data_IF_756813504846
#
_entry.id   IF_756813504846
#
_cell.length_a   1.000
_cell.length_b   1.000
_cell.length_c   1.000
_cell.angle_alpha   90.00
_cell.angle_beta   90.00
_cell.angle_gamma   90.00
#
_symmetry.space_group_name_H-M   'P 1'
#
loop_
_entity.id
_entity.type
_entity.pdbx_description
1 polymer ?
#
# COMPACT_ATOMS: atom_id res chain seq x y z
N UNK A 1 0.42 -24.13 -7.08
CA UNK A 1 1.16 -22.99 -6.36
C UNK A 1 -0.59 -21.87 -6.37
N UNK A 2 -1.13 -21.55 -5.53
CA UNK A 2 -1.90 -20.91 -5.70
C UNK A 2 -1.92 -19.72 -6.13
N UNK A 3 -2.80 -18.93 -7.17
CA UNK A 3 -2.64 -17.66 -7.63
C UNK A 3 -2.64 -16.47 -7.22
N UNK A 4 -1.84 -15.90 -7.53
CA UNK A 4 -1.91 -14.37 -6.73
C UNK A 4 -2.30 -13.03 -7.53
N UNK A 5 -3.13 -12.46 -6.95
CA UNK A 5 -3.51 -11.25 -7.51
C UNK A 5 -2.68 -10.26 -6.50
N UNK A 6 -1.65 -9.28 -6.82
CA UNK A 6 -0.78 -8.31 -6.48
C UNK A 6 -1.67 -7.20 -6.59
N UNK A 7 -2.43 -6.98 -5.44
CA UNK A 7 -3.34 -5.64 -5.13
C UNK A 7 -2.28 -3.95 -4.74
N UNK A 8 -0.81 -3.96 -5.13
CA UNK A 8 -0.15 -3.00 -4.85
C UNK A 8 1.33 -3.09 -5.65
N UNK A 9 0.84 -2.69 -7.09
CA UNK A 9 2.09 -2.74 -7.77
C UNK A 9 2.29 -1.08 -7.80
N UNK A 10 3.26 -0.94 -8.28
CA UNK A 10 3.84 0.45 -8.63
C UNK A 10 5.09 0.45 -10.37
N UNK A 11 4.22 1.03 -11.25
CA UNK A 11 5.19 0.91 -12.29
C UNK A 11 5.02 2.82 -12.56
N UNK A 12 6.55 2.91 -12.77
CA UNK A 12 6.97 3.87 -14.03
C UNK A 12 7.74 4.05 -14.65
N UNK A 13 8.17 5.31 -15.69
CA UNK A 13 8.90 5.50 -16.97
C UNK A 13 9.15 6.72 -16.64
N UNK A 14 10.40 7.20 -16.36
CA UNK A 14 10.66 8.57 -16.43
C UNK A 14 11.60 9.46 -17.82
N UNK A 15 10.97 8.72 -18.60
CA UNK A 15 10.63 9.40 -19.73
C UNK A 15 9.76 9.76 -19.34
N UNK A 16 8.32 9.18 -19.27
CA UNK A 16 6.78 9.67 -19.62
C UNK A 16 6.44 10.54 -18.10
N UNK A 17 7.13 10.35 -17.23
CA UNK A 17 6.67 10.60 -15.84
C UNK A 17 7.71 11.00 -15.21
N UNK A 18 7.27 12.61 -14.58
CA UNK A 18 8.18 13.41 -13.57
C UNK A 18 7.62 13.33 -12.51
N UNK A 19 8.51 12.55 -11.55
CA UNK A 19 8.79 12.29 -9.92
C UNK A 19 9.32 12.86 -9.13
N UNK A 20 8.95 14.00 -8.68
CA UNK A 20 10.10 15.15 -7.72
C UNK A 20 10.85 14.33 -6.52
N UNK A 21 10.19 13.12 -5.68
CA UNK A 21 10.11 12.56 -5.04
C UNK A 21 11.26 11.35 -4.91
N UNK A 22 11.53 11.06 -6.30
CA UNK A 22 12.85 10.27 -6.51
C UNK A 22 14.11 11.05 -5.93
N UNK A 23 14.26 12.10 -6.56
CA UNK A 23 15.68 12.83 -5.78
C UNK A 23 16.31 12.23 -4.24
N UNK A 24 14.99 11.85 -3.64
CA UNK A 24 15.53 11.87 -2.11
C UNK A 24 15.21 9.79 -2.26
N UNK A 25 15.34 9.41 -3.11
CA UNK A 25 15.47 7.86 -3.29
C UNK A 25 15.84 6.93 -4.28
N UNK A 26 17.41 7.26 -3.85
CA UNK A 26 18.28 6.80 -4.91
C UNK A 26 18.23 5.33 -5.27
N UNK A 27 18.06 4.76 -4.30
CA UNK A 27 17.18 3.10 -4.76
C UNK A 27 15.98 2.96 -5.83
N UNK A 28 15.16 4.29 -5.84
CA UNK A 28 14.02 4.19 -6.98
C UNK A 28 14.48 5.21 -7.61
N UNK A 29 15.35 5.94 -7.82
CA UNK A 29 15.23 6.64 -9.10
C UNK A 29 16.20 6.30 -10.60
N UNK A 30 14.97 5.50 -10.75
CA UNK A 30 15.48 4.59 -12.51
C UNK A 30 13.60 4.19 -12.71
N UNK A 31 13.36 4.12 -14.29
CA UNK A 31 12.06 3.53 -14.74
C UNK A 31 12.25 1.93 -14.29
N UNK A 32 10.80 1.60 -13.64
CA UNK A 32 10.35 0.25 -13.18
C UNK A 32 9.02 0.10 -14.13
N UNK A 33 9.25 -0.78 -15.04
CA UNK A 33 7.91 -0.83 -16.40
C UNK A 33 7.83 -2.63 -15.87
N UNK A 34 7.02 -2.88 -16.95
CA UNK A 34 6.27 -4.40 -16.78
C UNK A 34 7.24 -5.33 -16.91
N UNK A 35 7.86 -4.80 -17.62
CA UNK A 35 9.40 -5.86 -17.86
C UNK A 35 9.71 -6.22 -16.83
N UNK A 36 10.34 -5.58 -16.26
CA UNK A 36 11.10 -5.30 -14.63
C UNK A 36 10.42 -6.09 -13.54
N UNK A 37 9.02 -5.77 -13.85
CA UNK A 37 7.89 -6.80 -13.08
C UNK A 37 8.12 -8.05 -13.63
N UNK A 38 7.60 -8.32 -14.65
CA UNK A 38 7.38 -10.02 -14.91
C UNK A 38 8.86 -10.50 -14.37
N UNK A 39 9.95 -9.98 -14.35
CA UNK A 39 10.96 -10.68 -13.94
C UNK A 39 11.44 -10.98 -12.39
N UNK A 40 11.26 -9.97 -11.92
CA UNK A 40 10.54 -9.84 -10.50
C UNK A 40 9.24 -10.92 -9.57
N UNK A 41 8.90 -11.30 -10.29
CA UNK A 41 7.48 -12.09 -10.23
C UNK A 41 7.62 -13.22 -10.84
N UNK A 42 8.68 -13.82 -11.60
CA UNK A 42 9.05 -14.79 -12.36
C UNK A 42 8.17 -16.22 -11.22
N UNK A 43 7.43 -16.74 -12.28
CA UNK A 43 7.64 -18.43 -11.38
C UNK A 43 6.78 -18.26 -9.88
N UNK A 44 6.65 -17.03 -9.34
CA UNK A 44 5.80 -16.74 -8.51
C UNK A 44 4.08 -16.86 -8.09
N UNK A 45 3.63 -16.90 -9.63
CA UNK A 45 2.13 -17.30 -10.04
C UNK A 45 1.03 -16.05 -9.80
N UNK A 46 1.68 -15.09 -10.24
CA UNK A 46 0.78 -13.71 -10.20
C UNK A 46 0.23 -13.70 -11.52
N UNK A 47 -0.91 -13.91 -11.39
CA UNK A 47 -2.17 -13.50 -12.39
C UNK A 47 -2.85 -12.28 -12.87
N UNK A 48 -2.50 -11.29 -12.16
CA UNK A 48 -3.53 -9.95 -11.96
C UNK A 48 -2.50 -9.39 -11.42
N UNK A 49 -2.60 -8.15 -11.50
CA UNK A 49 -2.33 -6.84 -10.37
C UNK A 49 -3.32 -5.53 -10.53
N UNK A 50 -2.99 -5.30 -9.54
CA UNK A 50 -3.63 -3.26 -9.29
C UNK A 50 -2.54 -2.34 -8.98
N UNK A 51 -2.47 -1.41 -9.83
CA UNK A 51 -1.37 -0.60 -10.12
C UNK A 51 -1.86 0.00 -9.31
N UNK A 52 -1.18 1.10 -8.49
CA UNK A 52 -0.91 2.05 -7.25
C UNK A 52 -0.44 3.26 -7.91
N UNK A 53 -0.90 4.43 -7.62
CA UNK A 53 -0.31 5.90 -8.22
C UNK A 53 1.18 6.00 -7.75
N UNK A 54 2.23 6.66 -8.64
CA UNK A 54 3.16 7.08 -8.34
C UNK A 54 3.89 8.28 -7.49
N UNK A 55 2.67 9.06 -7.37
CA UNK A 55 2.72 10.29 -6.88
C UNK A 55 3.26 11.51 -8.00
N UNK A 56 3.14 11.28 -9.16
CA UNK A 56 3.34 11.75 -10.22
C UNK A 56 3.24 13.19 -10.14
N UNK A 57 3.81 14.75 -10.64
CA UNK A 57 3.75 15.48 -10.29
C UNK A 57 2.08 15.93 -10.47
N UNK A 58 1.96 17.55 -9.97
CA UNK A 58 0.25 17.81 -10.02
C UNK A 58 0.02 17.83 -11.30
N UNK A 59 0.47 18.19 -12.29
CA UNK A 59 0.45 18.50 -13.49
C UNK A 59 -0.21 17.31 -14.46
N UNK A 60 0.51 16.06 -14.11
CA UNK A 60 0.48 14.52 -14.55
C UNK A 60 -0.52 13.81 -14.31
N UNK A 61 -1.41 14.21 -13.47
CA UNK A 61 -2.51 12.96 -12.22
C UNK A 61 -3.38 12.55 -13.05
N UNK A 62 -3.68 13.22 -14.74
CA UNK A 62 -4.67 12.64 -15.45
C UNK A 62 -3.73 12.30 -16.86
N UNK A 63 -2.30 12.66 -16.92
CA UNK A 63 -1.80 11.78 -17.63
C UNK A 63 -1.28 10.35 -17.35
N UNK A 64 -1.47 9.93 -16.03
CA UNK A 64 -0.96 8.98 -15.31
C UNK A 64 -2.04 7.76 -15.05
N UNK A 65 -2.98 8.71 -15.05
CA UNK A 65 -4.66 8.07 -15.34
C UNK A 65 -4.56 7.42 -16.21
N UNK A 66 -4.85 8.14 -17.60
CA UNK A 66 -5.01 7.86 -19.07
C UNK A 66 -3.72 6.86 -19.24
N UNK A 67 -2.78 6.79 -19.30
CA UNK A 67 -1.84 6.03 -19.29
C UNK A 67 -1.72 4.57 -18.83
N UNK A 68 -2.50 4.46 -17.77
CA UNK A 68 -3.39 3.21 -17.04
C UNK A 68 -4.23 2.53 -17.84
N UNK A 69 -5.46 3.50 -17.66
CA UNK A 69 -6.46 2.69 -18.42
C UNK A 69 -5.87 2.29 -19.84
N UNK A 70 -4.69 2.40 -20.42
CA UNK A 70 -4.19 1.98 -22.12
C UNK A 70 -3.42 0.78 -21.21
N UNK A 71 -2.44 0.58 -20.58
CA UNK A 71 -1.84 -0.45 -20.14
C UNK A 71 -2.94 -1.43 -19.00
N UNK A 72 -3.98 -0.84 -18.60
CA UNK A 72 -4.79 -2.16 -17.97
C UNK A 72 -5.41 -2.85 -19.23
N UNK A 73 -5.75 -2.27 -20.38
CA UNK A 73 -6.33 -2.69 -21.57
C UNK A 73 -5.85 -3.18 -22.33
N UNK A 74 -4.09 -3.67 -22.44
CA UNK A 74 -3.41 -3.86 -22.50
C UNK A 74 -3.17 -5.70 -22.29
N UNK A 75 -3.16 -6.58 -23.56
CA UNK A 75 -3.65 -8.20 -23.24
C UNK A 75 -2.02 -8.55 -22.69
N UNK A 76 -1.04 -7.91 -22.73
CA UNK A 76 0.55 -8.51 -22.58
C UNK A 76 0.73 -8.22 -21.61
N UNK A 77 0.34 -7.66 -20.54
CA UNK A 77 0.36 -7.55 -18.79
C UNK A 77 -0.39 -7.21 -18.12
N UNK A 78 -0.08 -8.04 -16.75
CA UNK A 78 -0.81 -8.98 -15.33
C UNK A 78 -1.79 -7.21 -15.20
N UNK A 79 -1.54 -6.06 -15.19
CA UNK A 79 -1.57 -5.03 -15.23
C UNK A 79 -3.63 -4.97 -15.07
N UNK A 80 -4.51 -5.13 -14.06
CA UNK A 80 -5.90 -5.53 -14.59
C UNK A 80 -6.56 -4.03 -14.01
N UNK A 81 -6.26 -3.46 -13.06
CA UNK A 81 -6.68 -2.11 -12.48
C UNK A 81 -6.19 -1.29 -12.14
N UNK A 82 -6.52 0.38 -11.30
CA UNK A 82 -5.43 1.28 -11.22
C UNK A 82 -6.22 1.69 -10.05
N UNK A 83 -5.58 1.79 -8.75
CA UNK A 83 -6.20 2.86 -7.86
C UNK A 83 -5.18 4.61 -8.43
N UNK A 84 -5.37 5.31 -8.51
CA UNK A 84 -5.38 6.86 -8.98
C UNK A 84 -4.96 7.49 -8.10
N UNK A 85 -3.85 8.10 -8.47
CA UNK A 85 -3.52 9.62 -7.75
C UNK A 85 -4.96 10.32 -7.46
N UNK A 86 -4.84 11.37 -6.59
CA UNK A 86 -6.12 12.57 -6.25
C UNK A 86 -5.44 13.29 -5.35
N UNK A 87 -5.66 14.71 -5.48
CA UNK A 87 -5.78 15.83 -4.68
C UNK A 87 -6.70 16.07 -4.09
N UNK A 88 -7.21 14.91 -3.09
CA UNK A 88 -8.36 15.14 -2.47
C UNK A 88 -8.49 16.04 -0.92
N UNK A 89 -7.82 17.12 -1.10
CA UNK A 89 -7.56 18.17 -0.17
C UNK A 89 -7.98 19.43 -1.30
N UNK A 90 -8.03 18.87 -2.42
CA UNK A 90 -8.78 20.50 -3.50
C UNK A 90 -10.43 20.43 -3.60
N UNK A 91 -10.27 21.79 -3.91
CA UNK A 91 -11.97 21.81 -4.57
C UNK A 91 -12.25 21.21 -5.53
N UNK A 92 -11.57 21.22 -6.24
CA UNK A 92 -11.13 20.67 -7.89
C UNK A 92 -10.88 19.56 -8.30
N UNK A 93 -11.36 18.60 -7.05
CA UNK A 93 -11.04 17.06 -7.02
C UNK A 93 -12.41 16.54 -7.72
N UNK A 94 -13.80 16.78 -7.04
CA UNK A 94 -14.92 16.41 -8.27
C UNK A 94 -14.85 16.58 -9.26
N UNK A 95 -14.41 17.78 -10.27
CA UNK A 95 -14.35 17.73 -11.47
C UNK A 95 -12.86 16.53 -12.13
N UNK A 96 -11.95 16.38 -11.33
CA UNK A 96 -11.35 15.30 -11.92
C UNK A 96 -11.10 14.09 -11.62
N UNK A 97 -12.38 13.54 -10.56
CA UNK A 97 -12.28 12.56 -10.66
C UNK A 97 -13.52 11.61 -11.14
N UNK A 98 -14.52 12.67 -11.16
CA UNK A 98 -15.76 12.43 -12.03
C UNK A 98 -15.45 11.95 -13.77
N UNK A 99 -14.19 12.37 -14.21
CA UNK A 99 -13.69 11.52 -15.19
C UNK A 99 -13.21 10.34 -15.40
N UNK A 100 -13.43 9.79 -14.36
CA UNK A 100 -13.46 8.22 -14.58
C UNK A 100 -14.07 7.55 -13.73
N UNK A 101 -15.41 8.01 -13.55
CA UNK A 101 -16.58 7.16 -13.05
C UNK A 101 -17.68 6.53 -13.98
N UNK A 102 -17.04 5.30 -13.92
CA UNK A 102 -17.60 3.87 -14.54
C UNK A 102 -16.51 3.57 -15.46
N UNK A 103 -15.39 3.89 -15.02
CA UNK A 103 -14.39 3.12 -15.63
C UNK A 103 -13.95 1.72 -15.31
N UNK A 104 -13.71 0.79 -16.26
CA UNK A 104 -13.45 -0.88 -15.81
C UNK A 104 -12.43 -0.92 -15.08
N UNK A 105 -11.37 0.32 -15.69
CA UNK A 105 -9.99 0.20 -15.20
C UNK A 105 -9.68 0.89 -13.16
N UNK A 106 -10.17 2.08 -13.41
CA UNK A 106 -9.99 2.89 -12.55
C UNK A 106 -10.95 2.14 -11.07
N UNK A 107 -10.18 1.90 -10.22
CA UNK A 107 -11.16 0.78 -8.58
C UNK A 107 -11.27 2.15 -7.75
N UNK A 108 -10.28 3.08 -7.89
CA UNK A 108 -10.41 4.25 -6.29
C UNK A 108 -9.12 5.00 -6.98
N UNK A 109 -8.92 5.79 -5.48
CA UNK A 109 -8.06 6.61 -5.52
C UNK A 109 -6.90 6.70 -4.08
N UNK A 110 -5.99 7.15 -4.32
CA UNK A 110 -4.89 7.19 -3.21
C UNK A 110 -4.58 8.74 -2.95
N UNK A 111 -4.50 9.33 -1.96
CA UNK A 111 -3.34 10.61 -1.72
C UNK A 111 -2.37 10.07 -0.41
N UNK A 112 -0.88 10.23 -1.13
CA UNK A 112 0.07 10.12 0.34
C UNK A 112 -0.48 10.59 1.41
N UNK A 113 -0.02 10.72 2.97
CA UNK A 113 -0.70 10.80 3.96
C UNK A 113 1.05 10.95 5.00
N UNK A 114 1.19 10.19 4.51
CA UNK A 114 2.50 10.00 5.17
C UNK A 114 3.79 11.04 5.30
N UNK A 115 3.72 11.86 3.63
CA UNK A 115 4.67 12.53 4.03
C UNK A 115 5.33 13.70 4.73
N UNK A 116 6.50 14.10 4.56
CA UNK A 116 6.46 15.34 5.54
C UNK A 116 6.13 16.37 5.44
N UNK A 117 5.30 16.67 4.16
CA UNK A 117 4.57 17.66 3.64
C UNK A 117 3.24 18.10 4.13
N UNK A 118 2.56 17.14 4.54
CA UNK A 118 0.87 16.34 5.14
C UNK A 118 0.78 16.57 6.55
N UNK A 119 0.03 17.23 7.21
CA UNK A 119 -0.16 17.98 8.72
C UNK A 119 -1.40 16.96 9.08
N UNK A 120 -1.25 16.43 10.34
CA UNK A 120 -1.76 15.77 10.78
C UNK A 120 -2.91 16.03 10.95
N UNK A 121 -3.80 14.84 11.14
CA UNK A 121 -5.47 15.40 10.58
C UNK A 121 -5.89 15.51 9.30
N UNK A 122 -4.93 15.93 8.51
CA UNK A 122 -5.58 16.10 6.69
C UNK A 122 -6.45 15.27 6.51
N UNK A 123 -7.27 14.58 6.88
CA UNK A 123 -7.89 13.46 6.13
C UNK A 123 -9.34 13.68 6.67
N UNK A 124 -9.43 14.41 7.95
CA UNK A 124 -10.39 15.18 8.73
C UNK A 124 -11.03 16.54 8.02
N UNK A 125 -10.29 17.18 7.20
CA UNK A 125 -10.64 18.28 6.78
C UNK A 125 -12.06 18.11 6.17
N UNK A 126 -12.89 19.14 6.27
CA UNK A 126 -14.40 19.03 5.70
C UNK A 126 -14.04 19.12 4.34
N UNK A 127 -13.26 19.53 3.49
CA UNK A 127 -13.17 19.25 2.32
C UNK A 127 -12.42 18.01 1.68
N UNK A 128 -11.60 17.37 2.50
CA UNK A 128 -11.01 15.86 2.21
C UNK A 128 -12.32 15.30 2.26
N UNK A 129 -12.68 14.73 3.51
CA UNK A 129 -14.06 14.67 3.92
C UNK A 129 -15.13 14.12 2.97
N UNK A 130 -15.64 15.74 2.22
CA UNK A 130 -16.55 15.48 1.14
C UNK A 130 -16.15 14.84 -0.29
N UNK A 131 -14.97 15.28 -0.35
CA UNK A 131 -14.22 14.39 -1.76
C UNK A 131 -13.98 12.80 -1.43
N UNK A 132 -14.19 12.33 -0.60
CA UNK A 132 -13.97 11.05 -0.33
C UNK A 132 -15.43 10.50 0.39
N UNK A 133 -16.28 11.44 0.39
CA UNK A 133 -18.28 10.65 0.33
C UNK A 133 -17.80 10.58 -1.48
N UNK A 134 -17.73 11.49 -1.78
CA UNK A 134 -17.76 11.73 -3.56
C UNK A 134 -17.27 10.22 -4.27
N UNK A 135 -16.49 10.15 -3.83
CA UNK A 135 -15.31 8.51 -3.87
C UNK A 135 -16.66 7.52 -3.93
N UNK A 136 -17.01 7.66 -2.56
CA UNK A 136 -18.55 6.24 -2.27
C UNK A 136 -19.60 6.56 -3.38
N UNK A 137 -20.08 7.89 -3.94
CA UNK A 137 -20.96 7.93 -4.67
C UNK A 137 -20.53 7.42 -6.39
N UNK A 138 -19.58 7.27 -6.49
CA UNK A 138 -18.92 6.84 -8.17
C UNK A 138 -18.74 5.29 -7.55
N UNK A 139 -18.76 5.09 -6.95
CA UNK A 139 -18.51 3.73 -6.36
C UNK A 139 -16.93 3.16 -6.44
N UNK A 140 -16.21 4.01 -6.04
CA UNK A 140 -14.47 4.30 -6.04
C UNK A 140 -14.14 4.04 -4.39
N UNK A 141 -13.33 3.23 -3.84
CA UNK A 141 -12.68 3.05 -2.46
C UNK A 141 -11.49 4.11 -2.81
N UNK A 142 -11.40 4.15 -1.22
CA UNK A 142 -10.18 5.23 -0.61
C UNK A 142 -8.88 4.58 0.03
N UNK A 143 -7.79 4.47 -0.62
CA UNK A 143 -6.64 3.58 0.34
C UNK A 143 -6.01 4.88 1.09
N UNK A 144 -6.12 4.60 1.94
CA UNK A 144 -5.18 4.99 2.98
C UNK A 144 -3.96 4.53 3.70
N UNK A 145 -3.14 5.59 2.92
CA UNK A 145 -2.11 5.45 2.98
C UNK A 145 -1.09 6.66 3.77
N UNK A 146 -1.46 6.48 5.06
CA UNK A 146 -1.39 7.11 6.23
C UNK A 146 -0.01 7.18 6.97
N UNK A 147 0.44 7.49 8.35
CA UNK A 147 1.28 7.44 9.20
C UNK A 147 0.58 6.11 10.11
N UNK A 148 1.56 5.49 10.77
CA UNK A 148 0.90 4.45 11.88
C UNK A 148 -0.03 4.65 12.83
N UNK A 149 0.75 6.27 13.75
CA UNK A 149 0.66 7.16 14.76
C UNK A 149 -1.03 7.99 14.52
N UNK A 150 -1.36 7.66 13.12
CA UNK A 150 -2.72 8.03 12.98
C UNK A 150 -3.89 7.39 12.36
N UNK A 151 -3.72 6.11 12.21
CA UNK A 151 -4.52 5.12 12.06
C UNK A 151 -6.11 5.41 12.87
N UNK A 152 -5.94 6.04 14.00
CA UNK A 152 -7.35 6.69 14.46
C UNK A 152 -8.16 7.70 13.96
N UNK A 153 -7.02 8.86 12.76
CA UNK A 153 -7.75 9.25 12.12
C UNK A 153 -8.54 8.82 10.83
N UNK A 154 -8.02 7.73 10.31
CA UNK A 154 -8.91 6.84 9.55
C UNK A 154 -9.89 6.02 9.55
N UNK A 155 -9.85 5.97 11.17
CA UNK A 155 -11.00 5.11 11.86
C UNK A 155 -12.24 6.55 11.60
N UNK A 156 -11.74 7.88 11.90
CA UNK A 156 -12.81 8.74 11.68
C UNK A 156 -13.37 8.99 10.62
N UNK A 157 -12.43 8.99 9.26
CA UNK A 157 -12.78 9.23 8.29
C UNK A 157 -13.77 8.45 7.31
N UNK A 158 -13.20 6.59 8.14
CA UNK A 158 -14.04 6.06 7.35
C UNK A 158 -15.40 5.48 8.14
N UNK A 159 -15.58 6.20 9.58
CA UNK A 159 -16.90 6.19 9.71
C UNK A 159 -17.71 7.17 9.28
N UNK A 160 -17.17 8.99 9.22
CA UNK A 160 -17.54 9.46 8.14
C UNK A 160 -18.46 9.50 7.23
N UNK A 161 -17.96 8.48 6.32
CA UNK A 161 -18.17 8.00 4.78
C UNK A 161 -18.56 6.22 5.01
N UNK A 162 -19.73 6.24 5.51
CA UNK A 162 -19.83 5.23 5.27
C UNK A 162 -20.26 3.97 4.00
N UNK A 163 -20.66 5.12 3.06
CA UNK A 163 -20.80 4.63 1.60
C UNK A 163 -19.65 4.33 1.01
N UNK A 164 -18.19 4.60 1.26
CA UNK A 164 -17.03 4.80 0.98
C UNK A 164 -16.38 3.29 1.16
N UNK A 165 -16.09 2.69 0.43
CA UNK A 165 -15.03 1.13 0.55
C UNK A 165 -13.53 1.97 0.96
N UNK A 166 -13.04 1.70 2.35
CA UNK A 166 -11.75 2.02 2.23
C UNK A 166 -10.66 0.56 2.29
N UNK A 167 -9.73 0.74 1.83
CA UNK A 167 -8.08 -0.16 1.68
C UNK A 167 -7.26 0.83 2.75
N UNK A 168 -6.97 -0.23 4.20
CA UNK A 168 -5.86 0.15 5.00
C UNK A 168 -4.39 -0.67 4.02
N UNK A 169 -3.44 0.50 3.51
CA UNK A 169 -2.54 0.23 2.80
C UNK A 169 -1.19 -0.37 3.89
N UNK A 170 -0.37 -1.21 3.52
CA UNK A 170 1.03 -2.09 3.95
C UNK A 170 0.63 -2.08 5.92
N UNK A 171 -0.47 -2.99 6.19
CA UNK A 171 -0.45 -3.17 7.26
C UNK A 171 -0.93 -2.00 8.33
N UNK A 172 -1.24 -0.82 7.82
CA UNK A 172 -1.47 0.26 8.64
C UNK A 172 -0.07 1.14 8.38
N UNK A 173 1.15 0.94 7.55
CA UNK A 173 2.49 1.11 7.63
C UNK A 173 3.16 1.15 9.04
N UNK A 174 2.65 0.32 9.64
CA UNK A 174 3.00 -0.29 10.97
C UNK A 174 4.82 -1.25 10.60
N UNK A 175 6.11 -0.51 11.63
CA UNK A 175 6.86 -0.90 11.82
C UNK A 175 7.08 -2.56 12.46
N UNK A 176 7.26 -3.07 11.37
CA UNK A 176 7.93 -4.61 12.11
C UNK A 176 8.37 -5.20 13.26
N UNK A 177 9.23 -4.31 13.34
CA UNK A 177 10.79 -4.27 15.01
C UNK A 177 9.66 -3.82 15.95
N UNK A 178 9.22 -2.50 15.63
CA UNK A 178 8.51 -1.63 16.81
C UNK A 178 7.40 -3.20 17.11
N UNK A 179 6.30 -3.60 16.56
CA UNK A 179 5.48 -4.11 16.52
C UNK A 179 5.47 -5.36 17.22
N UNK A 180 6.63 -6.33 16.69
CA UNK A 180 7.32 -7.44 17.36
C UNK A 180 7.99 -7.25 18.70
N UNK A 181 8.05 -5.79 18.71
CA UNK A 181 9.46 -5.56 20.33
C UNK A 181 10.05 -5.87 20.29
N UNK A 182 11.44 -6.58 19.78
CA UNK A 182 12.43 -7.00 18.84
C UNK A 182 12.94 -5.66 18.24
N UNK A 183 13.08 -4.53 19.52
CA UNK A 183 14.46 -3.80 19.32
C UNK A 183 15.74 -3.93 19.31
N UNK A 184 16.53 -3.49 18.26
CA UNK A 184 17.79 -3.77 17.99
C UNK A 184 18.71 -4.05 19.27
N UNK A 185 19.60 -5.03 19.60
CA UNK A 185 20.45 -4.79 20.20
C UNK A 185 21.82 -4.29 19.81
N UNK A 186 22.74 -3.57 20.68
CA UNK A 186 23.60 -2.80 20.08
C UNK A 186 24.44 -3.47 19.87
N UNK A 187 24.68 -4.10 18.82
CA UNK A 187 25.82 -5.07 18.00
C UNK A 187 26.32 -5.17 16.23
N UNK A 188 25.23 -4.17 16.13
CA UNK A 188 25.29 -3.86 14.47
C UNK A 188 26.13 -2.24 14.41
N UNK A 189 26.84 -2.18 14.09
CA UNK A 189 27.20 -0.77 13.68
C UNK A 189 27.32 -1.28 12.10
N UNK A 190 26.72 -2.28 11.32
CA UNK A 190 26.24 -1.82 9.98
C UNK A 190 25.82 -0.80 9.70
N UNK A 191 27.06 -0.01 8.37
CA UNK A 191 26.60 1.22 7.65
C UNK A 191 25.08 1.03 7.00
N UNK A 192 23.79 1.50 7.95
CA UNK A 192 22.58 2.08 6.83
C UNK A 192 22.66 2.32 6.29
N UNK A 193 23.24 2.01 4.94
CA UNK A 193 23.56 2.17 3.10
C UNK A 193 22.87 3.43 3.43
N UNK A 194 23.28 4.81 2.65
CA UNK A 194 22.04 6.04 2.53
C UNK A 194 21.02 5.52 2.77
N UNK A 195 20.06 6.08 3.68
CA UNK A 195 18.78 5.69 3.88
C UNK A 195 17.61 6.52 2.92
N UNK A 196 16.91 6.07 2.13
CA UNK A 196 16.44 6.98 0.89
C UNK A 196 15.06 7.59 1.80
N UNK A 197 15.84 8.81 2.33
CA UNK A 197 15.32 9.60 3.63
C UNK A 197 14.02 9.82 4.09
N UNK A 198 12.97 9.66 3.29
CA UNK A 198 11.41 9.74 3.50
C UNK A 198 10.86 8.63 3.02
N UNK A 199 11.48 7.31 3.24
CA UNK A 199 10.95 5.84 2.81
C UNK A 199 11.62 4.81 3.57
N UNK A 200 12.56 5.51 4.06
CA UNK A 200 12.92 4.18 5.16
C UNK A 200 13.14 4.69 6.37
N UNK A 201 13.53 3.63 7.27
CA UNK A 201 13.54 3.67 8.85
C UNK A 201 15.11 3.75 9.11
N UNK A 202 16.12 4.83 9.35
CA UNK A 202 17.40 4.70 9.42
C UNK A 202 17.12 3.94 10.87
N UNK A 203 16.89 4.59 11.80
CA UNK A 203 17.06 4.39 13.30
C UNK A 203 15.03 3.92 13.47
N UNK A 204 15.25 3.25 14.08
CA UNK A 204 13.57 2.48 14.57
C UNK A 204 13.41 3.06 15.76
N UNK A 205 14.56 3.57 16.41
CA UNK A 205 14.24 4.14 17.96
C UNK A 205 13.86 5.84 17.75
N UNK A 206 14.31 7.09 16.79
CA UNK A 206 13.70 7.69 16.09
C UNK A 206 12.41 8.44 15.90
N UNK A 207 12.08 8.81 17.02
CA UNK A 207 10.32 9.24 17.31
C UNK A 207 10.02 10.69 16.35
N UNK A 208 11.16 11.19 15.45
CA UNK A 208 11.01 12.30 15.11
C UNK A 208 10.84 11.27 13.46
N UNK A 209 11.23 10.47 13.28
CA UNK A 209 10.64 9.48 11.78
C UNK A 209 9.17 9.33 11.69
N UNK A 210 8.48 9.27 10.97
CA UNK A 210 7.06 9.34 10.27
C UNK A 210 6.39 8.05 10.66
N UNK A 211 7.20 6.97 10.30
CA UNK A 211 6.86 5.75 10.89
C UNK A 211 6.69 5.27 12.27
N UNK A 212 7.47 6.00 13.17
CA UNK A 212 7.34 5.51 14.48
C UNK A 212 6.52 5.76 15.15
N UNK A 213 5.98 4.74 15.92
CA UNK A 213 4.49 4.59 16.68
C UNK A 213 4.97 3.87 17.92
N UNK A 214 3.51 4.05 18.73
CA UNK A 214 3.67 3.44 19.94
C UNK A 214 2.59 1.39 18.94
N UNK A 215 3.16 0.56 19.85
CA UNK A 215 2.81 -0.84 19.12
C UNK A 215 1.58 -1.15 19.49
N UNK A 216 0.97 -0.63 20.41
CA UNK A 216 -0.27 -0.97 21.01
C UNK A 216 -1.34 0.52 20.49
N UNK A 217 -0.77 1.49 20.49
CA UNK A 217 -1.38 2.45 19.58
C UNK A 217 -2.21 2.01 17.95
N UNK A 218 -1.01 1.27 17.71
CA UNK A 218 -1.45 0.64 16.04
C UNK A 218 -1.99 -0.45 16.22
N UNK A 219 -2.18 -1.69 17.35
CA UNK A 219 -3.15 -2.54 17.04
C UNK A 219 -4.19 -1.94 17.25
N UNK A 220 -4.72 -1.60 18.41
CA UNK A 220 -6.37 -0.45 18.47
C UNK A 220 -6.62 0.02 17.27
N UNK A 221 -5.82 0.72 16.53
CA UNK A 221 -5.55 1.38 15.35
C UNK A 221 -6.54 0.88 14.05
N UNK A 222 -5.85 -0.53 14.08
CA UNK A 222 -6.11 -1.65 13.67
C UNK A 222 -7.04 -2.23 13.41
N UNK A 223 -7.37 -2.36 14.77
CA UNK A 223 -8.51 -3.47 15.58
C UNK A 223 -9.78 -2.16 15.23
N UNK A 224 -9.37 -0.69 15.12
CA UNK A 224 -10.56 -0.39 15.52
C UNK A 224 -11.23 0.19 13.86
N UNK A 225 -10.46 0.34 12.66
CA UNK A 225 -10.22 -0.34 11.19
C UNK A 225 -11.22 -1.01 11.16
N UNK A 226 -10.72 -2.34 11.70
CA UNK A 226 -10.77 -3.89 11.24
C UNK A 226 -12.69 -3.85 11.63
N UNK A 227 -13.04 -3.29 12.88
CA UNK A 227 -14.34 -3.00 13.44
C UNK A 227 -15.30 -2.62 12.26
N UNK A 228 -14.75 -1.56 11.55
CA UNK A 228 -15.87 -1.06 10.25
C UNK A 228 -16.11 -1.96 9.23
N UNK A 229 -17.33 -2.07 8.46
CA UNK A 229 -17.55 -3.30 7.91
C UNK A 229 -17.01 -2.91 6.21
N UNK A 230 -17.01 -0.83 6.23
CA UNK A 230 -16.37 -0.68 5.13
C UNK A 230 -15.20 -0.08 4.69
N UNK A 231 -14.52 -1.12 5.31
CA UNK A 231 -12.64 -1.15 5.81
C UNK A 231 -11.81 -2.82 5.37
N UNK A 232 -11.35 -2.85 4.24
CA UNK A 232 -10.22 -3.83 4.05
C UNK A 232 -8.91 -3.80 4.31
N UNK A 233 -7.86 -5.17 4.83
CA UNK A 233 -6.62 -4.42 4.97
C UNK A 233 -5.37 -5.03 3.47
N UNK A 234 -4.87 -4.18 3.06
CA UNK A 234 -3.66 -5.19 1.94
C UNK A 234 -2.42 -5.48 3.20
N UNK A 235 -2.12 -6.61 2.69
CA UNK A 235 -0.84 -7.11 3.33
C UNK A 235 0.21 -6.95 2.40
N UNK A 236 0.92 -6.20 2.88
CA UNK A 236 2.00 -5.55 1.75
C UNK A 236 3.41 -4.35 2.44
N UNK A 237 4.17 -3.90 1.64
CA UNK A 237 4.64 -3.05 2.15
C UNK A 237 5.76 -3.09 3.13
N UNK A 238 5.43 -3.76 4.03
CA UNK A 238 5.93 -3.82 5.17
C UNK A 238 7.59 -4.49 5.53
N UNK A 239 8.22 -4.83 4.00
CA UNK A 239 9.08 -5.33 3.77
C UNK A 239 10.32 -3.91 3.43
N UNK A 240 9.76 -2.99 3.27
CA UNK A 240 10.41 -2.12 2.45
C UNK A 240 11.03 -1.52 4.15
N UNK A 241 10.70 -1.69 5.54
CA UNK A 241 11.43 -1.44 6.17
C UNK A 241 12.43 -2.27 7.14
N UNK A 242 12.73 -3.59 6.05
CA UNK A 242 13.44 -4.62 6.88
C UNK A 242 14.57 -4.46 6.97
N UNK A 243 15.37 -5.01 8.21
CA UNK A 243 17.13 -5.23 8.03
C UNK A 243 17.92 -6.03 7.69
N UNK A 244 19.06 -5.88 7.23
CA UNK A 244 19.69 -7.00 6.84
C UNK A 244 19.66 -8.40 7.51
N UNK A 245 19.06 -9.43 7.42
CA UNK A 245 19.16 -10.95 7.59
C UNK A 245 17.45 -10.51 8.21
N UNK A 246 16.39 -9.68 8.17
CA UNK A 246 15.41 -10.32 8.07
C UNK A 246 14.84 -11.68 8.03
N UNK A 247 13.67 -11.77 8.64
CA UNK A 247 13.07 -13.07 8.61
C UNK A 247 11.35 -13.16 8.59
N UNK A 248 10.58 -13.73 8.47
CA UNK A 248 9.22 -14.09 8.14
C UNK A 248 8.93 -13.76 9.40
N UNK A 249 9.42 -14.36 10.65
CA UNK A 249 9.53 -14.11 12.29
C UNK A 249 9.30 -12.70 12.31
N UNK A 250 10.45 -11.99 11.77
CA UNK A 250 10.35 -10.57 12.01
C UNK A 250 8.77 -9.65 11.98
N UNK A 251 8.58 -10.40 10.46
CA UNK A 251 6.96 -9.69 10.02
C UNK A 251 5.64 -10.27 10.48
N UNK A 252 5.80 -11.34 11.16
CA UNK A 252 4.81 -12.27 11.33
C UNK A 252 3.50 -11.67 12.53
N UNK A 253 4.17 -10.77 13.58
CA UNK A 253 3.72 -10.22 14.68
C UNK A 253 2.33 -9.59 14.04
N UNK A 254 2.79 -8.16 12.61
CA UNK A 254 2.11 -7.39 12.14
C UNK A 254 1.19 -7.84 11.16
N UNK A 255 1.59 -8.88 10.32
CA UNK A 255 1.08 -9.63 9.51
C UNK A 255 -0.29 -10.46 9.86
N UNK A 256 -0.06 -11.32 11.05
CA UNK A 256 -0.96 -12.04 12.41
C UNK A 256 -1.95 -10.96 12.78
N UNK A 257 -1.83 -9.88 13.21
CA UNK A 257 -2.52 -9.08 13.91
C UNK A 257 -3.60 -8.57 12.53
N UNK A 258 -3.38 -8.10 11.58
CA UNK A 258 -4.13 -7.97 10.44
C UNK A 258 -4.90 -9.13 9.97
N UNK A 259 -4.74 -9.84 9.86
CA UNK A 259 -4.98 -11.08 9.50
C UNK A 259 -6.07 -11.76 10.51
N UNK A 260 -5.99 -11.44 11.54
CA UNK A 260 -6.98 -12.09 12.48
C UNK A 260 -8.00 -10.72 12.94
N UNK A 261 -7.72 -9.23 12.76
CA UNK A 261 -8.23 -8.40 13.08
C UNK A 261 -9.83 -8.42 11.86
N UNK A 262 -9.64 -8.53 10.46
CA UNK A 262 -9.70 -8.16 9.71
C UNK A 262 -10.92 -9.42 9.23
N UNK A 263 -10.06 -10.25 9.67
CA UNK A 263 -10.62 -11.99 9.31
C UNK A 263 -10.13 -12.04 7.64
N UNK A 264 -10.47 -13.46 6.98
CA UNK A 264 -10.17 -13.85 6.00
C UNK A 264 -11.33 -13.40 5.17
N UNK A 265 -11.96 -12.59 5.07
CA UNK A 265 -12.40 -12.22 3.42
C UNK A 265 -12.75 -10.70 3.71
N UNK A 266 -11.67 -10.13 4.60
CA UNK A 266 -11.10 -8.24 4.31
C UNK A 266 -9.92 -8.59 4.75
N UNK A 267 -8.80 -9.02 4.10
CA UNK A 267 -7.77 -9.45 3.53
C UNK A 267 -7.10 -9.56 2.34
N UNK A 268 -6.47 -9.07 1.67
CA UNK A 268 -5.72 -8.76 0.16
C UNK A 268 -4.04 -8.85 0.55
N UNK A 269 -3.53 -9.57 -0.55
CA UNK A 269 -2.18 -9.34 -0.91
C UNK A 269 -1.68 -8.01 -1.75
N UNK A 270 -0.89 -7.79 -1.14
CA UNK A 270 -0.14 -6.61 -2.51
C UNK A 270 1.51 -6.82 -2.09
N UNK A 271 2.22 -6.60 -3.53
CA UNK A 271 3.74 -6.72 -3.23
C UNK A 271 4.32 -5.30 -2.88
N UNK A 272 4.24 -4.53 -3.56
CA UNK A 272 4.46 -2.98 -3.01
C UNK A 272 5.94 -2.84 -3.68
N UNK A 273 6.02 -3.43 -5.44
CA UNK A 273 7.13 -3.47 -5.86
C UNK A 273 6.78 -2.57 -6.85
N UNK A 274 7.65 -1.83 -6.51
CA UNK A 274 9.63 -1.79 -6.68
C UNK A 274 9.97 -1.27 -5.48
N UNK A 275 8.96 -0.27 -4.72
CA UNK A 275 9.14 0.08 -3.16
C UNK A 275 9.65 -1.13 -2.01
N UNK A 276 8.73 -2.14 -2.19
CA UNK A 276 8.78 -2.76 -1.12
C UNK A 276 11.05 -3.35 -1.48
N UNK A 277 11.74 -2.86 -2.56
CA UNK A 277 13.05 -3.24 -2.51
C UNK A 277 13.78 -2.37 -1.57
N UNK A 278 13.54 -1.78 -0.76
CA UNK A 278 13.86 -0.51 0.02
C UNK A 278 14.57 -0.97 1.53
N UNK A 279 13.40 -2.15 1.70
CA UNK A 279 14.11 -3.22 2.87
C UNK A 279 15.39 -3.58 2.58
N UNK A 280 16.48 -3.95 3.63
CA UNK A 280 18.01 -4.46 3.36
C UNK A 280 17.55 -6.03 2.88
N UNK A 281 17.94 -6.50 1.59
CA UNK A 281 18.10 -7.72 1.55
C UNK A 281 16.71 -8.05 0.58
N UNK A 282 15.88 -7.17 0.82
CA UNK A 282 14.51 -7.09 0.42
C UNK A 282 14.35 -7.56 -1.24
N UNK A 283 13.43 -8.38 -1.60
CA UNK A 283 12.77 -8.93 -2.41
C UNK A 283 11.80 -8.89 -3.09
N UNK A 284 10.71 -9.09 -4.24
CA UNK A 284 9.47 -8.90 -4.19
C UNK A 284 9.30 -10.63 -4.08
N UNK A 285 10.59 -11.92 -4.79
CA UNK A 285 10.19 -13.28 -4.19
C UNK A 285 10.46 -13.26 -2.91
N UNK A 286 11.09 -12.33 -1.79
CA UNK A 286 11.33 -12.84 -0.53
C UNK A 286 10.20 -12.59 -0.12
N UNK A 287 9.87 -11.50 0.15
CA UNK A 287 8.22 -11.18 0.55
C UNK A 287 6.89 -11.49 0.62
N UNK A 288 7.14 -12.84 -0.55
CA UNK A 288 5.86 -13.49 -1.64
C UNK A 288 5.97 -14.78 -0.92
N UNK A 289 7.58 -15.17 -0.51
CA UNK A 289 7.55 -16.46 0.17
C UNK A 289 7.86 -16.45 1.85
N UNK A 290 8.11 -15.58 2.23
CA UNK A 290 7.82 -15.03 3.78
C UNK A 290 6.58 -15.00 3.93
N UNK A 291 5.54 -14.00 3.20
CA UNK A 291 4.21 -14.09 3.49
C UNK A 291 3.60 -15.75 3.34
N UNK A 292 4.03 -16.45 2.64
CA UNK A 292 3.74 -18.00 2.63
C UNK A 292 4.09 -18.58 3.72
N UNK A 293 5.09 -18.40 4.25
CA UNK A 293 5.74 -19.21 5.63
C UNK A 293 4.46 -18.16 6.86
N UNK A 294 4.57 -17.57 6.65
CA UNK A 294 3.66 -16.97 7.99
C UNK A 294 2.10 -17.59 8.02
N UNK A 295 1.39 -17.68 6.62
CA UNK A 295 0.20 -18.28 6.67
C UNK A 295 0.29 -19.88 6.27
N UNK A 296 1.30 -20.12 6.79
CA UNK A 296 1.06 -22.05 6.28
C UNK A 296 0.46 -22.78 7.32
N UNK A 297 0.23 -22.77 8.59
CA UNK A 297 -0.70 -22.84 9.04
C UNK A 297 -2.26 -22.50 9.02
N UNK A 298 -2.58 -21.16 8.20
CA UNK A 298 -3.83 -21.43 7.49
C UNK A 298 -4.40 -21.97 6.77
N UNK A 299 -5.83 -22.17 6.52
CA UNK A 299 -6.78 -23.37 6.22
C UNK A 299 -6.22 -22.71 4.24
N UNK A 300 -6.14 -24.05 2.95
CA UNK A 300 -6.05 -23.37 1.83
C UNK A 300 -7.34 -22.45 1.44
N UNK A 301 -8.42 -22.34 2.03
CA UNK A 301 -9.13 -21.77 1.81
C UNK A 301 -9.11 -20.26 2.15
N UNK A 302 -8.43 -19.82 3.18
CA UNK A 302 -8.11 -19.04 3.78
C UNK A 302 -6.97 -18.08 3.04
N UNK A 303 -5.78 -18.86 2.79
CA UNK A 303 -4.84 -18.41 2.23
C UNK A 303 -5.19 -18.50 0.57
N UNK A 304 -6.14 -18.99 -0.06
CA UNK A 304 -6.44 -18.49 -1.11
C UNK A 304 -7.53 -17.05 -1.36
N UNK A 305 -8.22 -17.05 -0.77
CA UNK A 305 -9.01 -15.76 -0.10
C UNK A 305 -8.01 -13.93 0.15
N UNK A 306 -7.07 -14.49 1.01
CA UNK A 306 -5.82 -13.60 0.79
C UNK A 306 -4.93 -13.22 -0.86
N UNK A 307 -4.50 -14.34 -1.12
CA UNK A 307 -3.79 -14.38 -2.32
C UNK A 307 -4.17 -13.68 -3.65
N UNK A 308 -5.80 -14.19 -3.58
CA UNK A 308 -6.68 -14.29 -5.08
C UNK A 308 -8.10 -13.60 -4.78
N UNK A 309 -8.85 -14.55 -4.19
CA UNK A 309 -10.37 -14.67 -4.12
C UNK A 309 -10.94 -13.06 -3.30
N UNK A 310 -10.08 -12.75 -2.51
CA UNK A 310 -11.05 -11.50 -2.16
C UNK A 310 -10.34 -9.85 -2.62
N UNK A 311 -9.33 -10.52 -3.57
CA UNK A 311 -8.76 -9.06 -4.35
C UNK A 311 -9.73 -9.28 -6.01
N UNK A 312 -10.31 -10.10 -5.89
CA UNK A 312 -10.81 -10.81 -7.06
C UNK A 312 -12.42 -9.90 -7.10
N UNK A 313 -12.99 -10.22 -5.95
CA UNK A 313 -14.16 -9.73 -5.69
C UNK A 313 -14.06 -8.22 -5.53
N UNK A 314 -13.26 -7.98 -4.84
CA UNK A 314 -13.09 -6.11 -4.51
C UNK A 314 -13.10 -5.24 -4.82
N UNK A 315 -12.22 -5.93 -6.01
CA UNK A 315 -11.67 -5.17 -7.43
C UNK A 315 -12.92 -5.42 -8.48
N UNK A 316 -13.10 -6.59 -8.74
CA UNK A 316 -14.17 -6.56 -9.48
C UNK A 316 -13.14 -7.57 -11.02
N UNK A 317 -12.45 -8.32 -10.44
CA UNK A 317 -11.43 -8.88 -11.19
C UNK A 317 -11.39 -10.49 -11.34
N UNK A 318 -12.55 -11.04 -11.64
CA UNK A 318 -12.90 -11.71 -12.03
C UNK A 318 -12.93 -12.59 -12.96
#
# INVERSE_FOLDING_TARGET
MLPIIDTHQHLWDLSVFDMPWLEDAPTLNRSFVTGDYLDATAGLNVVKTVYMEVDVSAAQKVTEAEHLIELCAAADNPTAAAVIGGTVTSADFGDYIRRYAGSPAIKGVRQVLHGPGTPQGTCLAPQFVENVRLLGELGLCFDLCMRPSELGDGVKLAQTCPDTRFVVDHCGNGDPYLISGVLPGSTGTGDAGQADSNLTIADHTDRDDPFWHDPQQWKDGIDALAALPNTICKISGIIARTRPGWTAADLAPAVNHCLDSFGPDRVVFGGDWPVCLLGADSTYRGWAEALKEIIADRSETEQRKLLHDNAAAFYGLA
#
